data_IF_636728463106
#
_entry.id   IF_636728463106
#
_cell.length_a   1.000
_cell.length_b   1.000
_cell.length_c   1.000
_cell.angle_alpha   90.00
_cell.angle_beta   90.00
_cell.angle_gamma   90.00
#
_symmetry.space_group_name_H-M   'P 1'
#
loop_
_entity.id
_entity.type
_entity.pdbx_description
1 polymer ?
#
# COMPACT_ATOMS: atom_id res chain seq x y z
N UNK A 1 -40.29 -22.78 34.67
CA UNK A 1 -40.78 -21.57 35.86
C UNK A 1 -41.72 -22.15 36.24
N UNK A 2 -41.93 -21.82 37.84
CA UNK A 2 -43.21 -21.80 38.27
C UNK A 2 -43.40 -20.37 39.06
N UNK A 3 -44.56 -19.70 39.04
CA UNK A 3 -45.06 -18.76 40.02
C UNK A 3 -45.94 -18.87 41.20
N UNK A 4 -45.87 -18.23 42.23
CA UNK A 4 -47.55 -18.52 42.92
C UNK A 4 -47.34 -17.01 43.59
N UNK A 5 -48.92 -16.39 43.42
CA UNK A 5 -49.07 -15.59 43.61
C UNK A 5 -50.44 -15.65 44.63
N UNK A 6 -49.81 -15.50 45.99
CA UNK A 6 -51.02 -15.25 46.82
C UNK A 6 -51.56 -14.21 47.90
N UNK A 7 -52.79 -14.26 47.83
CA UNK A 7 -52.93 -12.47 48.46
C UNK A 7 -53.65 -12.64 49.70
N UNK A 8 -53.36 -12.32 51.00
CA UNK A 8 -54.20 -12.44 52.02
C UNK A 8 -55.12 -11.40 52.33
N UNK A 9 -56.60 -11.29 52.34
CA UNK A 9 -57.55 -10.39 52.49
C UNK A 9 -57.43 -9.43 54.16
N UNK A 10 -57.01 -10.20 54.78
CA UNK A 10 -56.63 -10.06 56.20
C UNK A 10 -55.73 -8.72 56.58
N UNK A 11 -54.75 -9.08 55.92
CA UNK A 11 -53.30 -8.26 56.17
C UNK A 11 -53.09 -7.16 54.96
N UNK A 12 -54.28 -7.20 53.67
CA UNK A 12 -54.20 -6.59 52.39
C UNK A 12 -52.54 -6.73 51.93
N UNK A 13 -51.95 -8.41 51.53
CA UNK A 13 -50.45 -8.76 51.13
C UNK A 13 -50.91 -9.39 49.99
N UNK A 14 -50.47 -9.36 49.24
CA UNK A 14 -50.09 -9.66 47.79
C UNK A 14 -48.59 -10.21 48.01
N UNK A 15 -48.45 -11.53 47.93
CA UNK A 15 -46.79 -11.84 48.08
C UNK A 15 -47.03 -12.69 46.91
N UNK A 16 -45.80 -12.30 45.87
CA UNK A 16 -44.88 -13.49 44.64
C UNK A 16 -44.18 -13.60 44.58
N UNK A 17 -43.89 -15.38 44.92
CA UNK A 17 -43.15 -16.30 44.91
C UNK A 17 -42.67 -16.75 43.82
N UNK A 18 -41.57 -16.82 42.88
CA UNK A 18 -41.37 -17.82 42.05
C UNK A 18 -39.81 -18.98 41.93
N UNK A 19 -40.11 -19.76 41.55
CA UNK A 19 -38.96 -20.76 41.78
C UNK A 19 -38.86 -21.72 40.13
N UNK A 20 -37.34 -22.74 39.66
CA UNK A 20 -37.63 -23.13 39.10
C UNK A 20 -38.02 -24.71 39.10
N UNK A 21 -38.88 -25.07 38.36
CA UNK A 21 -39.23 -26.43 38.52
C UNK A 21 -38.19 -27.84 37.86
N UNK A 22 -38.31 -28.46 39.64
CA UNK A 22 -39.35 -28.92 40.31
C UNK A 22 -38.72 -28.41 42.07
N UNK A 23 -38.27 -27.21 42.03
CA UNK A 23 -38.42 -26.63 43.26
C UNK A 23 -39.12 -25.95 43.99
N UNK A 24 -39.29 -26.83 45.44
CA UNK A 24 -40.49 -26.29 45.93
C UNK A 24 -40.47 -24.88 46.24
N UNK A 25 -41.78 -24.24 46.81
CA UNK A 25 -41.69 -22.92 46.75
C UNK A 25 -40.85 -22.08 47.84
N UNK A 26 -40.15 -21.15 47.54
CA UNK A 26 -39.17 -20.61 48.47
C UNK A 26 -39.77 -20.09 49.66
N UNK A 27 -39.52 -20.26 50.64
CA UNK A 27 -40.01 -19.46 52.13
C UNK A 27 -40.41 -17.82 51.92
N UNK A 28 -39.01 -17.12 51.01
CA UNK A 28 -38.81 -15.62 50.91
C UNK A 28 -39.74 -15.43 49.69
N UNK A 29 -40.93 -14.55 49.83
CA UNK A 29 -41.33 -13.97 48.36
C UNK A 29 -40.25 -12.74 47.99
N UNK A 30 -40.48 -13.24 46.34
CA UNK A 30 -39.73 -12.09 45.69
C UNK A 30 -40.32 -10.97 45.50
N UNK A 31 -41.45 -10.66 45.55
CA UNK A 31 -42.44 -9.27 46.08
C UNK A 31 -42.94 -9.48 46.89
N UNK A 32 -43.49 -8.80 47.90
CA UNK A 32 -44.16 -8.09 48.99
C UNK A 32 -45.48 -6.97 48.47
N UNK A 33 -46.15 -6.50 48.70
CA UNK A 33 -47.05 -5.44 48.27
C UNK A 33 -48.62 -5.41 49.03
N UNK A 34 -48.72 -4.37 49.98
CA UNK A 34 -50.02 -3.85 50.47
C UNK A 34 -51.18 -3.36 49.45
N UNK A 35 -52.24 -4.13 48.91
CA UNK A 35 -52.62 -4.35 48.49
C UNK A 35 -54.46 -4.07 49.06
N UNK A 36 -55.21 -3.03 49.28
CA UNK A 36 -56.39 -3.23 49.07
C UNK A 36 -57.29 -3.78 47.98
N UNK A 37 -57.89 -5.19 48.43
CA UNK A 37 -58.80 -5.56 46.79
C UNK A 37 -59.83 -5.67 47.16
N UNK A 38 -60.80 -5.37 48.59
CA UNK A 38 -61.69 -5.51 48.98
C UNK A 38 -63.08 -4.71 48.05
N UNK A 39 -62.76 -3.23 47.33
CA UNK A 39 -63.46 -2.75 46.41
C UNK A 39 -63.95 -3.45 45.18
N UNK A 40 -62.68 -4.39 44.50
CA UNK A 40 -62.94 -5.53 43.43
C UNK A 40 -63.71 -6.72 43.78
N UNK A 41 -63.45 -7.15 44.82
CA UNK A 41 -63.55 -8.82 45.11
C UNK A 41 -64.70 -8.66 45.55
N UNK A 42 -65.64 -7.99 45.77
CA UNK A 42 -67.13 -8.00 47.01
C UNK A 42 -68.14 -7.32 46.04
N UNK A 43 -67.78 -6.61 44.24
CA UNK A 43 -68.88 -5.63 43.99
C UNK A 43 -69.55 -6.93 42.58
N UNK A 44 -68.20 -7.55 42.03
CA UNK A 44 -68.73 -7.86 40.44
C UNK A 44 -68.39 -8.96 40.09
N UNK A 45 -68.71 -10.07 39.26
CA UNK A 45 -68.31 -10.95 38.89
C UNK A 45 -66.85 -10.70 38.08
N UNK A 46 -65.60 -11.94 38.78
CA UNK A 46 -63.95 -11.64 38.55
C UNK A 46 -64.08 -12.35 37.54
N UNK A 47 -62.92 -12.24 36.32
CA UNK A 47 -62.59 -13.10 35.79
C UNK A 47 -60.80 -12.77 35.99
N UNK A 48 -59.84 -14.11 35.87
CA UNK A 48 -58.48 -14.60 36.18
C UNK A 48 -58.17 -14.86 34.24
N UNK A 49 -56.90 -13.80 33.87
CA UNK A 49 -56.40 -14.68 32.82
C UNK A 49 -55.29 -14.28 32.54
N UNK A 50 -54.47 -14.48 31.63
CA UNK A 50 -53.16 -14.58 31.54
C UNK A 50 -52.64 -12.86 30.37
N UNK A 51 -52.04 -12.10 30.84
CA UNK A 51 -51.02 -11.23 29.64
C UNK A 51 -49.37 -11.35 29.44
N UNK A 52 -49.18 -11.66 28.03
CA UNK A 52 -48.00 -11.31 27.67
C UNK A 52 -47.21 -9.97 26.95
N UNK A 53 -46.34 -10.08 26.71
CA UNK A 53 -45.84 -8.54 25.85
C UNK A 53 -44.36 -9.21 25.13
N UNK A 54 -44.63 -8.77 23.61
CA UNK A 54 -43.77 -8.52 23.20
C UNK A 54 -42.67 -7.80 22.30
N UNK A 55 -41.66 -7.57 22.70
CA UNK A 55 -40.87 -6.46 22.57
C UNK A 55 -40.03 -6.51 20.74
N UNK A 56 -39.07 -5.92 20.80
CA UNK A 56 -38.33 -6.05 19.53
C UNK A 56 -37.88 -7.56 18.67
N UNK A 57 -38.12 -8.52 20.07
CA UNK A 57 -37.66 -10.17 18.91
C UNK A 57 -38.67 -10.52 19.48
N UNK A 58 -39.29 -12.10 18.15
CA UNK A 58 -39.97 -12.79 18.29
C UNK A 58 -39.90 -13.55 19.52
N UNK A 59 -40.20 -13.53 20.49
CA UNK A 59 -40.30 -13.72 21.96
C UNK A 59 -41.53 -15.25 21.98
N UNK A 60 -41.82 -16.19 22.40
CA UNK A 60 -43.19 -17.13 22.29
C UNK A 60 -43.09 -17.44 23.80
N UNK A 61 -44.24 -17.43 24.30
CA UNK A 61 -44.70 -17.36 25.72
C UNK A 61 -45.84 -18.42 26.06
N UNK A 62 -45.63 -19.09 27.06
CA UNK A 62 -46.53 -20.39 27.07
C UNK A 62 -46.22 -20.94 28.65
N UNK A 63 -48.25 -21.13 28.96
CA UNK A 63 -48.54 -21.71 30.20
C UNK A 63 -48.70 -22.67 30.33
N UNK A 64 -47.40 -23.58 30.59
CA UNK A 64 -47.92 -25.21 30.99
C UNK A 64 -49.02 -25.74 31.34
N UNK A 65 -49.26 -25.17 32.68
CA UNK A 65 -50.52 -25.49 33.46
C UNK A 65 -50.64 -24.24 34.49
N UNK A 66 -51.62 -24.02 35.12
CA UNK A 66 -52.52 -23.06 36.41
C UNK A 66 -52.90 -24.02 37.36
N UNK A 67 -53.22 -23.46 38.59
CA UNK A 67 -54.49 -23.72 39.09
C UNK A 67 -54.66 -22.63 40.01
N UNK A 68 -55.68 -22.47 40.38
CA UNK A 68 -56.67 -21.34 40.98
C UNK A 68 -57.79 -21.61 41.83
N UNK A 69 -57.52 -21.24 43.21
CA UNK A 69 -58.67 -21.37 44.19
C UNK A 69 -58.82 -19.95 45.34
N UNK A 70 -60.17 -19.73 45.16
CA UNK A 70 -59.94 -18.65 46.52
C UNK A 70 -60.66 -19.26 47.51
N UNK A 71 -60.03 -18.68 48.55
CA UNK A 71 -60.92 -19.19 49.91
C UNK A 71 -59.92 -20.50 50.66
N UNK A 72 -58.75 -20.59 50.01
CA UNK A 72 -57.77 -21.35 50.14
C UNK A 72 -56.15 -21.83 49.59
N UNK A 73 -55.68 -22.90 49.47
CA UNK A 73 -54.65 -22.91 49.28
C UNK A 73 -55.28 -23.92 47.66
N UNK A 74 -54.65 -22.88 46.65
CA UNK A 74 -54.67 -23.80 45.50
C UNK A 74 -53.99 -25.37 44.98
N UNK A 75 -54.64 -25.87 44.11
CA UNK A 75 -54.09 -27.17 44.10
C UNK A 75 -52.41 -27.45 43.54
N UNK A 76 -51.56 -28.11 44.84
CA UNK A 76 -50.31 -28.24 43.35
C UNK A 76 -50.24 -29.01 41.91
N UNK A 77 -49.22 -28.11 41.13
CA UNK A 77 -49.20 -28.81 39.95
C UNK A 77 -48.19 -30.23 39.67
N UNK A 78 -49.23 -31.25 39.52
CA UNK A 78 -48.44 -32.31 39.06
C UNK A 78 -47.68 -32.16 37.21
N UNK A 79 -46.16 -32.10 37.48
CA UNK A 79 -45.34 -31.31 36.73
C UNK A 79 -45.46 -32.67 35.64
N UNK A 80 -45.70 -33.67 36.35
CA UNK A 80 -45.66 -35.16 34.89
C UNK A 80 -46.87 -35.57 33.78
N UNK A 81 -47.93 -34.50 34.23
CA UNK A 81 -48.78 -34.24 33.38
C UNK A 81 -48.27 -32.98 32.46
N UNK A 82 -47.56 -32.15 32.59
CA UNK A 82 -47.12 -30.99 31.97
C UNK A 82 -47.11 -31.43 30.13
N UNK A 83 -47.72 -30.53 29.24
CA UNK A 83 -47.42 -30.59 28.16
C UNK A 83 -45.58 -30.26 27.91
N UNK A 84 -44.92 -31.26 27.13
CA UNK A 84 -43.43 -30.56 26.32
C UNK A 84 -43.64 -29.87 25.53
N UNK A 85 -42.84 -28.59 25.55
CA UNK A 85 -42.71 -27.53 24.95
C UNK A 85 -42.98 -27.84 23.25
N UNK A 86 -43.45 -26.86 22.86
CA UNK A 86 -43.98 -26.93 21.42
C UNK A 86 -42.33 -26.29 20.34
N UNK A 87 -41.66 -27.71 19.90
CA UNK A 87 -40.46 -27.57 18.97
C UNK A 87 -40.58 -27.16 18.44
N UNK A 88 -39.81 -25.15 17.82
CA UNK A 88 -40.05 -25.31 16.51
C UNK A 88 -39.15 -25.63 15.48
N UNK A 89 -39.90 -26.51 14.20
CA UNK A 89 -38.65 -26.79 13.38
C UNK A 89 -38.44 -25.73 12.40
N UNK A 90 -37.27 -25.58 12.66
CA UNK A 90 -36.27 -24.29 11.77
C UNK A 90 -36.50 -25.26 10.57
N UNK A 91 -37.43 -25.31 9.64
CA UNK A 91 -37.34 -25.77 8.33
C UNK A 91 -37.13 -24.23 7.41
N UNK A 92 -35.72 -23.95 7.98
CA UNK A 92 -35.37 -22.59 7.19
C UNK A 92 -34.15 -22.60 6.39
N UNK A 93 -34.52 -23.52 5.00
CA UNK A 93 -33.21 -23.69 3.88
C UNK A 93 -33.64 -21.99 3.14
N UNK A 94 -32.68 -21.06 3.95
CA UNK A 94 -32.33 -20.05 3.04
C UNK A 94 -32.11 -20.32 1.68
N UNK A 95 -33.54 -19.87 1.21
CA UNK A 95 -33.27 -19.75 -0.91
C UNK A 95 -32.56 -18.42 -1.03
N UNK A 96 -32.25 -17.47 -0.43
CA UNK A 96 -31.21 -16.26 -0.57
C UNK A 96 -29.73 -16.42 -0.88
N UNK A 97 -29.09 -17.68 -0.97
CA UNK A 97 -27.81 -18.16 -1.27
C UNK A 97 -27.91 -18.42 -3.01
N UNK A 98 -29.27 -18.49 -3.40
CA UNK A 98 -29.39 -18.95 -4.71
C UNK A 98 -29.36 -18.11 -6.01
N UNK A 99 -29.62 -16.77 -5.27
CA UNK A 99 -29.46 -15.39 -6.37
C UNK A 99 -28.17 -14.28 -5.77
N UNK A 100 -27.79 -14.08 -4.76
CA UNK A 100 -27.19 -13.62 -4.17
C UNK A 100 -25.84 -13.95 -4.54
N UNK A 101 -25.19 -15.54 -4.34
CA UNK A 101 -23.78 -16.18 -5.36
C UNK A 101 -23.22 -15.81 -6.20
N UNK A 102 -24.11 -15.93 -7.45
CA UNK A 102 -24.52 -15.41 -9.07
C UNK A 102 -24.28 -14.22 -8.89
N UNK A 103 -24.78 -13.25 -8.67
CA UNK A 103 -24.92 -12.16 -9.03
C UNK A 103 -23.19 -11.46 -8.37
N UNK A 104 -22.42 -11.82 -7.37
CA UNK A 104 -21.64 -11.50 -6.61
C UNK A 104 -20.56 -12.02 -7.11
N UNK A 105 -20.55 -13.67 -8.12
CA UNK A 105 -19.40 -13.81 -9.05
C UNK A 105 -19.35 -13.14 -10.16
N UNK A 106 -20.78 -12.83 -11.03
CA UNK A 106 -20.64 -11.73 -12.02
C UNK A 106 -19.72 -10.70 -11.95
N UNK A 107 -20.57 -9.84 -11.17
CA UNK A 107 -20.02 -8.62 -10.74
C UNK A 107 -18.21 -8.57 -10.33
N UNK A 108 -17.77 -9.31 -9.87
CA UNK A 108 -16.14 -9.73 -9.65
C UNK A 108 -15.65 -10.22 -10.95
N UNK A 109 -16.11 -11.09 -12.13
CA UNK A 109 -15.76 -11.27 -13.13
C UNK A 109 -15.71 -9.41 -13.95
N UNK A 110 -16.57 -8.91 -14.19
CA UNK A 110 -16.46 -7.48 -14.75
C UNK A 110 -15.58 -6.12 -13.92
N UNK A 111 -15.33 -6.63 -12.96
CA UNK A 111 -14.17 -5.96 -12.08
C UNK A 111 -12.91 -6.78 -12.87
N UNK A 112 -12.88 -7.83 -12.72
CA UNK A 112 -11.76 -8.38 -13.03
C UNK A 112 -11.25 -7.95 -14.34
N UNK A 113 -12.02 -8.20 -15.05
CA UNK A 113 -12.44 -7.74 -17.27
C UNK A 113 -12.09 -6.43 -16.93
N UNK A 114 -12.67 -5.59 -16.19
CA UNK A 114 -12.08 -4.18 -16.76
C UNK A 114 -10.28 -3.86 -16.07
N UNK A 115 -9.88 -4.33 -14.84
CA UNK A 115 -8.43 -4.43 -14.45
C UNK A 115 -7.75 -4.71 -15.41
N UNK A 116 -7.98 -6.34 -16.06
CA UNK A 116 -7.12 -6.50 -17.49
C UNK A 116 -7.04 -5.30 -18.58
N UNK A 117 -8.25 -4.76 -18.86
CA UNK A 117 -8.29 -3.94 -20.15
C UNK A 117 -7.76 -2.73 -19.62
N UNK A 118 -7.45 -2.21 -18.39
CA UNK A 118 -6.88 -1.33 -17.93
C UNK A 118 -5.36 -1.18 -17.54
N UNK A 119 -4.87 -2.92 -17.55
CA UNK A 119 -3.53 -3.01 -17.73
C UNK A 119 -3.38 -3.07 -18.87
N UNK A 120 -4.03 -3.56 -19.83
CA UNK A 120 -3.97 -3.72 -21.61
C UNK A 120 -3.75 -1.93 -21.71
N UNK A 121 -4.65 -1.46 -21.48
CA UNK A 121 -4.64 -0.11 -21.89
C UNK A 121 -3.66 0.84 -21.48
N UNK A 122 -3.34 0.63 -20.31
CA UNK A 122 -1.88 1.35 -19.58
C UNK A 122 -0.74 0.59 -19.93
N UNK A 123 -0.34 -0.31 -20.42
CA UNK A 123 0.59 -0.42 -21.08
C UNK A 123 0.92 -0.32 -22.80
N UNK A 124 -0.19 -0.22 -23.71
CA UNK A 124 -0.26 0.47 -24.96
C UNK A 124 -0.04 1.88 -24.69
N UNK A 125 -0.72 2.46 -23.68
CA UNK A 125 -0.83 3.95 -23.53
C UNK A 125 1.04 4.21 -23.34
N UNK A 126 1.75 3.46 -22.32
CA UNK A 126 3.07 3.76 -21.92
C UNK A 126 3.98 2.97 -21.95
N UNK A 127 3.48 1.93 -23.81
CA UNK A 127 4.10 1.26 -24.21
C UNK A 127 4.62 2.74 -25.26
N UNK A 128 6.03 3.29 -25.06
CA UNK A 128 6.91 4.12 -25.97
C UNK A 128 7.46 3.16 -27.26
N UNK A 129 6.91 3.52 -28.10
CA UNK A 129 7.12 3.10 -29.16
C UNK A 129 8.87 2.95 -29.42
N UNK A 130 9.48 1.47 -29.51
CA UNK A 130 10.38 1.08 -28.86
C UNK A 130 10.94 0.89 -30.71
N UNK A 131 11.34 2.24 -31.41
CA UNK A 131 11.87 1.92 -32.83
C UNK A 131 12.68 0.98 -32.89
N UNK A 132 12.83 -0.32 -33.97
CA UNK A 132 13.44 -1.23 -34.18
C UNK A 132 14.88 -0.52 -34.61
N UNK A 133 15.33 0.83 -34.53
CA UNK A 133 17.10 1.20 -34.85
C UNK A 133 17.22 1.39 -33.25
N UNK A 134 16.09 1.59 -32.03
CA UNK A 134 16.85 1.65 -30.83
C UNK A 134 17.81 0.41 -30.22
N UNK A 135 17.11 -0.32 -30.51
CA UNK A 135 17.45 -1.68 -30.34
C UNK A 135 19.18 -2.23 -30.87
N UNK A 136 18.79 -1.85 -32.15
CA UNK A 136 20.29 -2.18 -32.68
C UNK A 136 21.75 -0.84 -31.96
N UNK A 137 21.18 -0.16 -32.72
CA UNK A 137 22.04 1.11 -31.80
C UNK A 137 21.77 2.14 -31.05
N UNK A 138 20.46 1.65 -29.93
CA UNK A 138 20.35 3.18 -29.64
C UNK A 138 21.76 3.37 -27.80
N UNK A 139 22.03 4.29 -27.29
CA UNK A 139 22.61 4.39 -26.08
C UNK A 139 21.93 3.28 -25.45
N UNK A 140 22.25 2.94 -24.09
CA UNK A 140 21.90 1.94 -23.04
C UNK A 140 20.92 2.96 -22.33
N UNK A 141 19.93 3.04 -22.29
CA UNK A 141 19.15 4.33 -21.34
C UNK A 141 19.74 4.46 -19.90
N UNK A 142 20.29 5.04 -19.24
CA UNK A 142 20.63 5.46 -18.41
C UNK A 142 19.35 5.35 -17.47
N UNK A 143 19.45 4.43 -16.03
CA UNK A 143 18.35 4.54 -15.34
C UNK A 143 18.14 5.71 -14.82
N UNK A 144 16.80 6.15 -14.81
CA UNK A 144 16.19 7.50 -13.97
C UNK A 144 17.15 8.03 -12.58
N UNK A 145 17.24 6.56 -12.23
CA UNK A 145 18.60 6.40 -10.75
C UNK A 145 19.90 6.93 -11.32
N UNK A 146 20.15 6.31 -12.28
CA UNK A 146 21.83 6.60 -12.62
C UNK A 146 21.60 8.45 -12.77
N UNK A 147 21.00 8.52 -13.57
CA UNK A 147 20.78 9.96 -14.04
C UNK A 147 20.29 11.31 -13.05
N UNK A 148 20.08 10.33 -11.80
CA UNK A 148 19.31 11.42 -10.78
C UNK A 148 20.49 11.25 -10.01
N UNK A 149 21.38 10.21 -9.55
CA UNK A 149 22.43 10.12 -8.55
C UNK A 149 23.97 10.76 -9.39
N UNK A 150 24.10 11.12 -10.64
CA UNK A 150 25.01 11.80 -11.38
C UNK A 150 24.72 13.28 -11.52
N UNK A 151 23.20 13.80 -11.59
CA UNK A 151 23.52 14.77 -11.34
C UNK A 151 22.70 15.48 -9.97
N UNK A 152 22.92 14.30 -9.14
CA UNK A 152 21.80 14.89 -7.45
C UNK A 152 20.57 15.46 -7.88
N UNK A 153 19.69 14.99 -8.98
CA UNK A 153 18.58 15.40 -9.11
C UNK A 153 18.47 17.25 -9.79
N UNK A 154 19.37 17.57 -10.38
CA UNK A 154 19.73 18.33 -10.65
C UNK A 154 20.15 18.87 -12.55
N UNK A 155 19.47 19.14 -13.60
CA UNK A 155 19.53 19.18 -14.51
C UNK A 155 20.02 20.65 -14.48
N UNK A 156 21.65 20.44 -15.31
CA UNK A 156 22.17 21.93 -15.76
C UNK A 156 22.86 21.82 -16.79
N UNK A 157 23.22 22.73 -17.55
CA UNK A 157 24.09 23.06 -18.50
C UNK A 157 25.23 22.30 -18.63
N UNK A 158 25.98 22.55 -17.44
CA UNK A 158 27.26 21.64 -17.26
C UNK A 158 26.98 20.07 -16.67
N UNK A 159 25.83 19.34 -16.42
CA UNK A 159 25.45 18.14 -16.44
C UNK A 159 25.57 17.40 -17.91
N UNK A 160 24.96 18.30 -19.10
CA UNK A 160 24.69 18.41 -20.32
C UNK A 160 26.24 18.31 -21.05
N UNK A 161 27.20 19.45 -20.36
CA UNK A 161 28.83 19.11 -20.70
C UNK A 161 28.92 17.65 -20.75
N UNK A 162 28.86 17.22 -19.47
CA UNK A 162 29.84 16.00 -18.82
C UNK A 162 29.32 14.57 -19.83
N UNK A 163 28.06 14.89 -20.05
CA UNK A 163 27.13 13.95 -21.23
C UNK A 163 27.50 14.12 -22.44
N UNK A 164 28.10 15.00 -23.01
CA UNK A 164 28.70 15.29 -24.57
C UNK A 164 30.12 15.05 -24.08
N UNK A 165 30.71 14.87 -23.68
CA UNK A 165 31.95 14.36 -23.25
C UNK A 165 32.03 13.18 -23.38
N UNK A 166 31.01 12.24 -22.43
CA UNK A 166 31.00 10.58 -22.82
C UNK A 166 30.46 10.35 -24.25
N UNK A 167 29.79 11.26 -25.05
CA UNK A 167 29.33 11.07 -25.89
C UNK A 167 30.25 11.30 -26.88
N UNK A 168 31.22 12.19 -26.48
CA UNK A 168 32.96 12.50 -27.71
C UNK A 168 33.59 11.52 -27.95
N UNK A 169 33.90 10.61 -26.24
CA UNK A 169 34.26 9.50 -26.02
C UNK A 169 33.62 7.85 -26.69
N UNK A 170 32.85 7.82 -26.56
CA UNK A 170 31.87 6.82 -27.42
C UNK A 170 31.58 6.82 -28.92
N UNK A 171 31.82 7.83 -29.71
CA UNK A 171 31.98 8.27 -30.97
C UNK A 171 33.36 8.15 -31.57
N UNK A 172 34.49 8.65 -30.57
CA UNK A 172 35.92 8.06 -30.95
C UNK A 172 36.61 6.87 -30.41
N UNK A 173 35.88 6.30 -29.77
CA UNK A 173 36.53 4.83 -29.39
C UNK A 173 35.67 3.47 -30.14
N UNK A 174 34.44 4.36 -30.69
CA UNK A 174 33.23 2.93 -30.88
C UNK A 174 32.84 2.47 -30.18
N UNK A 175 33.38 2.43 -28.61
CA UNK A 175 32.31 1.85 -27.57
C UNK A 175 31.77 2.34 -26.98
N UNK A 176 30.26 1.31 -26.09
CA UNK A 176 29.44 2.11 -25.28
C UNK A 176 30.68 2.55 -23.70
N UNK A 177 29.72 3.46 -23.42
CA UNK A 177 30.16 4.25 -21.70
C UNK A 177 30.56 3.04 -21.02
N UNK A 178 29.34 2.36 -20.57
CA UNK A 178 29.76 0.91 -20.00
C UNK A 178 29.64 0.16 -20.77
N UNK A 179 30.56 -1.06 -20.98
CA UNK A 179 30.42 -2.37 -21.63
C UNK A 179 30.56 -3.05 -20.42
N UNK A 180 30.01 -4.48 -20.19
CA UNK A 180 29.69 -5.54 -19.85
C UNK A 180 30.36 -6.35 -20.18
N UNK A 181 31.82 -6.75 -20.05
CA UNK A 181 32.92 -7.74 -20.63
C UNK A 181 31.86 -9.34 -20.22
N UNK A 182 32.37 -9.89 -21.52
CA UNK A 182 32.23 -11.60 -21.13
C UNK A 182 32.51 -11.87 -19.86
N UNK A 183 33.92 -11.24 -19.11
CA UNK A 183 34.73 -12.00 -17.47
C UNK A 183 33.94 -11.24 -16.74
N UNK A 184 32.62 -10.57 -16.72
CA UNK A 184 31.77 -10.20 -15.91
C UNK A 184 32.69 -8.58 -14.84
N UNK A 185 33.20 -8.11 -15.45
CA UNK A 185 33.83 -6.74 -15.41
C UNK A 185 33.44 -5.76 -16.10
N UNK A 186 32.57 -4.72 -15.61
CA UNK A 186 32.37 -3.18 -16.03
C UNK A 186 33.18 -2.14 -16.70
N UNK A 187 33.56 -2.01 -17.89
CA UNK A 187 34.86 -1.45 -18.20
C UNK A 187 33.87 0.11 -18.31
N UNK A 188 34.25 0.77 -17.65
CA UNK A 188 33.88 2.13 -17.71
C UNK A 188 34.92 2.78 -18.33
N UNK A 189 34.32 3.21 -19.88
CA UNK A 189 35.05 3.70 -21.25
C UNK A 189 35.85 5.03 -20.25
N UNK A 190 35.64 5.76 -19.70
CA UNK A 190 36.12 7.07 -19.27
C UNK A 190 37.42 6.83 -18.29
N UNK A 191 37.50 5.49 -17.52
CA UNK A 191 38.73 4.87 -16.94
C UNK A 191 39.66 4.68 -17.94
N UNK A 192 39.02 3.71 -18.91
CA UNK A 192 40.08 3.27 -19.89
C UNK A 192 40.71 4.65 -20.81
N UNK A 193 40.22 5.26 -21.34
CA UNK A 193 40.61 6.35 -21.83
C UNK A 193 41.90 7.34 -21.31
N UNK A 194 41.05 7.72 -20.12
CA UNK A 194 42.04 8.03 -19.02
C UNK A 194 43.27 7.57 -18.57
N UNK A 195 43.28 6.55 -18.94
CA UNK A 195 44.45 5.71 -18.00
C UNK A 195 45.52 5.49 -19.85
N UNK A 196 44.99 5.45 -21.16
CA UNK A 196 45.66 5.45 -22.10
C UNK A 196 46.19 7.08 -22.44
N UNK A 197 45.31 7.81 -22.07
CA UNK A 197 46.04 9.08 -22.02
C UNK A 197 47.67 9.31 -20.96
N UNK A 198 47.42 8.81 -20.15
CA UNK A 198 48.24 9.04 -18.70
C UNK A 198 49.60 8.16 -19.17
N UNK A 199 49.59 7.04 -19.94
CA UNK A 199 50.37 6.46 -20.65
C UNK A 199 50.93 7.38 -21.87
N UNK A 200 50.86 8.12 -22.56
CA UNK A 200 51.17 9.18 -23.98
C UNK A 200 50.34 8.04 -24.91
N UNK A 201 49.14 7.33 -24.88
CA UNK A 201 48.83 6.83 -26.03
C UNK A 201 47.15 6.85 -25.76
N UNK A 202 47.13 7.84 -26.13
CA UNK A 202 45.26 8.28 -25.82
C UNK A 202 44.82 7.99 -27.38
N UNK A 203 45.52 7.74 -28.30
CA UNK A 203 45.45 7.05 -30.12
C UNK A 203 45.06 6.09 -29.95
N UNK A 204 45.98 5.17 -29.20
CA UNK A 204 45.00 3.39 -28.96
C UNK A 204 43.67 2.95 -29.01
N UNK A 205 43.15 4.40 -28.37
CA UNK A 205 41.72 4.27 -27.54
C UNK A 205 41.01 4.64 -28.96
N UNK A 206 40.90 5.25 -29.82
CA UNK A 206 40.10 4.88 -31.28
C UNK A 206 39.62 4.28 -31.70
N UNK A 207 38.10 3.94 -32.31
CA UNK A 207 37.40 3.28 -33.21
C UNK A 207 38.76 2.47 -34.16
N UNK A 208 38.52 1.19 -33.56
CA UNK A 208 39.17 0.16 -35.13
C UNK A 208 38.27 0.44 -36.13
N UNK A 209 37.29 0.53 -35.91
CA UNK A 209 36.41 0.32 -37.26
C UNK A 209 36.86 2.05 -38.58
N UNK A 210 37.15 2.82 -37.98
CA UNK A 210 37.88 4.19 -38.61
C UNK A 210 39.40 3.69 -39.47
N UNK A 211 40.06 2.17 -39.40
CA UNK A 211 40.77 2.06 -39.82
C UNK A 211 42.14 2.47 -40.22
N UNK A 212 42.32 3.28 -41.67
CA UNK A 212 43.71 4.68 -41.16
C UNK A 212 42.76 5.76 -41.84
N UNK A 213 41.58 5.68 -42.09
CA UNK A 213 41.05 7.16 -42.93
C UNK A 213 40.57 7.68 -42.00
N UNK A 214 41.89 8.63 -41.31
CA UNK A 214 41.36 9.55 -40.02
C UNK A 214 42.35 10.34 -40.50
N UNK A 215 42.26 11.81 -39.59
CA UNK A 215 43.72 12.76 -39.16
C UNK A 215 43.51 12.47 -38.09
N UNK A 216 45.25 11.90 -37.71
CA UNK A 216 45.75 11.86 -36.58
C UNK A 216 44.92 13.20 -35.18
N UNK A 217 45.38 14.43 -35.72
CA UNK A 217 45.10 15.83 -34.84
C UNK A 217 43.52 16.23 -34.38
N UNK A 218 42.88 15.58 -35.51
CA UNK A 218 41.43 15.47 -35.08
C UNK A 218 40.95 14.40 -34.23
N UNK A 219 41.61 13.42 -34.64
CA UNK A 219 40.78 12.39 -33.63
C UNK A 219 41.79 12.37 -31.85
N UNK A 220 42.49 12.93 -32.05
CA UNK A 220 43.46 13.03 -30.73
C UNK A 220 42.51 14.39 -30.16
N UNK A 221 41.82 15.41 -30.81
CA UNK A 221 41.58 17.00 -30.36
C UNK A 221 40.02 16.19 -29.83
N UNK A 222 39.60 15.53 -30.21
CA UNK A 222 38.13 15.07 -29.58
C UNK A 222 38.13 13.92 -28.62
N UNK A 223 39.38 12.96 -28.57
CA UNK A 223 39.61 12.30 -27.80
C UNK A 223 39.89 13.17 -26.25
N UNK A 224 40.55 14.27 -26.46
CA UNK A 224 41.09 15.18 -25.39
C UNK A 224 40.42 16.00 -24.61
N UNK A 225 39.37 16.41 -25.93
CA UNK A 225 38.02 17.33 -25.44
C UNK A 225 37.04 16.32 -24.77
N UNK A 226 36.64 15.13 -24.78
CA UNK A 226 36.14 14.25 -24.35
C UNK A 226 36.32 14.26 -22.98
N UNK A 227 37.80 13.97 -23.13
CA UNK A 227 38.08 13.96 -21.04
C UNK A 227 37.84 15.61 -20.51
N UNK A 228 38.10 16.31 -21.35
CA UNK A 228 37.75 17.83 -20.26
C UNK A 228 36.47 17.66 -20.11
N UNK A 229 35.47 17.79 -20.71
CA UNK A 229 34.42 18.07 -20.96
C UNK A 229 34.03 16.54 -19.67
N UNK A 230 34.20 15.68 -19.72
CA UNK A 230 33.95 14.57 -18.80
C UNK A 230 34.62 14.94 -17.52
N UNK A 231 35.20 16.21 -16.96
CA UNK A 231 35.69 16.20 -16.22
C UNK A 231 35.05 15.94 -14.76
N UNK A 232 35.87 15.34 -13.20
CA UNK A 232 34.68 14.57 -12.21
C UNK A 232 34.34 16.14 -11.77
N UNK A 233 35.20 17.74 -11.55
CA UNK A 233 34.26 18.51 -11.08
C UNK A 233 33.04 19.43 -12.36
N UNK A 234 32.62 20.03 -11.96
CA UNK A 234 31.85 21.00 -12.49
C UNK A 234 33.00 21.75 -13.12
N UNK A 235 33.14 22.77 -12.34
CA UNK A 235 34.14 23.61 -12.29
C UNK A 235 35.44 23.41 -13.60
N UNK A 236 35.63 22.59 -13.55
CA UNK A 236 36.69 22.35 -14.23
C UNK A 236 36.55 21.89 -16.40
N UNK A 237 35.03 21.62 -16.14
CA UNK A 237 34.13 21.27 -17.38
C UNK A 237 34.16 22.95 -18.52
N UNK A 238 34.76 22.96 -19.63
CA UNK A 238 33.99 23.85 -20.31
C UNK A 238 32.21 24.28 -20.67
N UNK A 239 32.52 25.65 -21.23
CA UNK A 239 30.87 25.96 -21.43
C UNK A 239 30.68 25.75 -22.71
N UNK A 240 29.71 24.99 -22.99
CA UNK A 240 29.51 24.38 -24.44
C UNK A 240 30.00 25.20 -25.62
N UNK A 241 30.06 26.77 -25.58
CA UNK A 241 30.11 27.47 -26.43
C UNK A 241 31.80 27.47 -26.61
N UNK A 242 32.55 27.32 -25.56
CA UNK A 242 33.94 26.72 -25.62
C UNK A 242 34.04 25.46 -26.50
N UNK A 243 33.48 24.55 -26.35
CA UNK A 243 33.63 23.10 -26.77
C UNK A 243 33.29 23.14 -28.32
N UNK A 244 32.16 23.89 -28.98
CA UNK A 244 31.93 24.23 -30.33
C UNK A 244 33.57 25.06 -30.82
N UNK A 245 33.87 26.08 -30.32
CA UNK A 245 35.59 26.71 -30.37
C UNK A 245 36.26 25.88 -30.74
N UNK A 246 36.61 24.96 -29.53
CA UNK A 246 37.39 24.29 -30.00
C UNK A 246 37.39 22.98 -31.52
N UNK A 247 36.26 22.68 -31.28
CA UNK A 247 35.64 21.79 -32.43
C UNK A 247 35.98 22.22 -33.83
N UNK A 248 35.23 24.06 -34.28
CA UNK A 248 35.98 24.50 -34.95
C UNK A 248 37.01 25.39 -35.34
N UNK A 249 38.30 24.61 -34.36
CA UNK A 249 40.00 25.54 -34.77
C UNK A 249 39.87 26.56 -34.03
N UNK A 250 38.69 26.98 -33.50
CA UNK A 250 38.73 28.84 -33.46
C UNK A 250 39.90 29.07 -31.94
N UNK A 251 40.01 28.20 -30.77
CA UNK A 251 40.47 27.65 -29.96
C UNK A 251 41.40 26.67 -29.65
N UNK A 252 42.69 27.03 -29.64
CA UNK A 252 43.41 25.78 -28.87
C UNK A 252 42.95 25.23 -27.78
N UNK A 253 43.07 24.05 -27.64
CA UNK A 253 42.85 23.12 -26.16
C UNK A 253 43.37 23.29 -25.03
N UNK A 254 43.13 23.53 -23.75
CA UNK A 254 44.04 24.05 -22.46
C UNK A 254 44.65 22.62 -22.39
N UNK A 255 46.01 22.86 -22.07
CA UNK A 255 46.91 21.40 -21.80
C UNK A 255 45.70 20.43 -20.83
N UNK A 256 45.56 19.69 -20.49
CA UNK A 256 45.38 18.64 -19.11
C UNK A 256 46.12 18.26 -18.85
N UNK A 257 46.48 18.14 -17.40
CA UNK A 257 47.33 18.02 -16.56
C UNK A 257 47.15 16.29 -15.60
N UNK A 258 47.81 15.32 -15.89
CA UNK A 258 47.54 14.04 -15.27
C UNK A 258 46.18 14.28 -13.87
N UNK A 259 47.02 14.65 -12.98
CA UNK A 259 46.70 15.37 -11.79
C UNK A 259 45.12 15.77 -11.79
N UNK A 260 44.48 16.06 -13.10
CA UNK A 260 43.28 16.75 -12.94
C UNK A 260 42.30 15.79 -13.02
N UNK A 261 42.73 14.25 -13.50
CA UNK A 261 41.94 13.29 -14.00
C UNK A 261 41.83 12.10 -13.20
N UNK A 262 43.00 12.45 -11.93
CA UNK A 262 43.37 11.37 -10.79
C UNK A 262 42.63 11.30 -9.67
N UNK A 263 41.78 11.64 -9.03
CA UNK A 263 41.20 11.33 -8.01
C UNK A 263 39.05 10.56 -7.55
N UNK A 264 38.76 10.50 -8.69
CA UNK A 264 37.71 10.26 -8.17
C UNK A 264 36.08 10.37 -9.19
N UNK A 265 35.70 9.63 -9.73
CA UNK A 265 35.09 8.75 -11.32
C UNK A 265 34.70 7.91 -10.15
N UNK A 266 35.93 6.51 -9.71
CA UNK A 266 35.45 5.47 -9.25
C UNK A 266 34.89 5.28 -7.81
N UNK A 267 35.80 6.03 -6.86
CA UNK A 267 35.84 6.76 -5.50
C UNK A 267 34.17 7.84 -5.28
N UNK A 268 33.78 8.35 -5.94
CA UNK A 268 32.74 9.04 -5.76
C UNK A 268 31.20 8.13 -5.88
N UNK A 269 31.66 6.99 -7.12
CA UNK A 269 30.59 5.71 -7.11
C UNK A 269 30.94 4.99 -6.06
N UNK A 270 31.54 4.57 -5.85
CA UNK A 270 31.95 3.74 -4.72
C UNK A 270 31.45 4.17 -3.01
N UNK A 271 31.80 5.84 -2.83
CA UNK A 271 31.31 5.98 -1.34
C UNK A 271 29.91 6.60 -1.01
N UNK A 272 29.09 6.18 -1.88
CA UNK A 272 27.67 6.87 -1.49
C UNK A 272 26.70 5.41 -1.66
N UNK A 273 27.78 4.30 -0.71
CA UNK A 273 27.05 2.47 -0.64
C UNK A 273 26.90 2.80 1.02
N UNK A 274 26.17 3.34 2.03
CA UNK A 274 25.88 3.59 3.34
C UNK A 274 26.65 3.77 4.09
N UNK A 275 26.38 5.07 4.46
CA UNK A 275 25.38 5.09 5.71
C UNK A 275 24.94 6.39 6.30
N UNK A 276 23.91 6.78 6.93
CA UNK A 276 23.26 7.82 7.65
C UNK A 276 22.99 9.14 7.09
N UNK A 277 21.68 9.19 6.31
CA UNK A 277 20.39 9.71 7.04
C UNK A 277 18.99 9.30 6.53
N UNK A 278 18.73 8.04 7.73
CA UNK A 278 17.09 8.13 7.59
C UNK A 278 16.70 8.96 9.38
N UNK A 279 15.53 9.79 9.02
CA UNK A 279 15.53 10.36 10.10
C UNK A 279 15.67 12.02 10.48
N UNK A 280 14.76 12.87 9.49
CA UNK A 280 13.51 13.60 9.94
C UNK A 280 13.26 14.57 9.12
N UNK A 281 11.27 14.19 8.65
CA UNK A 281 10.83 15.37 8.55
C UNK A 281 10.54 16.24 9.58
N UNK A 282 10.94 17.72 9.54
CA UNK A 282 10.63 18.60 10.46
C UNK A 282 9.20 19.02 10.51
N UNK A 283 8.28 18.46 10.95
CA UNK A 283 6.85 18.56 11.11
C UNK A 283 6.75 20.19 12.04
N UNK A 284 6.68 21.01 10.85
CA UNK A 284 6.50 22.56 11.51
C UNK A 284 6.53 23.33 10.46
N UNK A 285 5.09 23.23 9.91
CA UNK A 285 3.86 24.85 9.14
C UNK A 285 3.24 24.79 10.76
N UNK A 286 3.57 25.83 11.95
CA UNK A 286 2.85 26.64 12.18
C UNK A 286 3.32 27.97 12.15
N UNK A 287 2.99 29.22 11.40
CA UNK A 287 2.58 30.49 11.52
C UNK A 287 1.62 30.85 11.27
N UNK A 288 0.96 31.54 12.60
CA UNK A 288 0.08 32.27 12.62
C UNK A 288 0.32 33.81 11.77
N UNK A 289 -0.41 34.36 11.13
CA UNK A 289 -2.08 34.94 11.51
C UNK A 289 -1.74 36.56 10.93
N UNK A 290 -2.85 37.09 11.05
CA UNK A 290 -3.49 38.31 10.75
C UNK A 290 -4.08 38.19 8.73
N UNK A 291 -5.17 38.46 8.36
CA UNK A 291 -6.07 39.43 8.90
C UNK A 291 -7.37 38.77 8.69
#
# INVERSE_FOLDING_TARGET
MQVWIDYDGHEMQLNVTMALIPMAKPHKPLLSASIDLSSVLLSDPMYVGFSSSTGSFKTSHYVLGWSFRMNGIAEPLDYSLLPSLPRAKSNGKSKVFGIVLPLASAGLAVIIAGIIVYMVRWRIKYAEVLEDWELEYGPHRFSYRDLFIATKGKATTITDVFAFGVFLLEVACGRRPVDSVASGEELILLDWVVENWRKGSILATRDPRLGNEYVMEEVELVLKLGLLCSHPLPTGRPSMRQVVGYLEGEAALPELSPAYLSFSVLAMLHNEGFDDYIMSYPSLVAISGAW
#
